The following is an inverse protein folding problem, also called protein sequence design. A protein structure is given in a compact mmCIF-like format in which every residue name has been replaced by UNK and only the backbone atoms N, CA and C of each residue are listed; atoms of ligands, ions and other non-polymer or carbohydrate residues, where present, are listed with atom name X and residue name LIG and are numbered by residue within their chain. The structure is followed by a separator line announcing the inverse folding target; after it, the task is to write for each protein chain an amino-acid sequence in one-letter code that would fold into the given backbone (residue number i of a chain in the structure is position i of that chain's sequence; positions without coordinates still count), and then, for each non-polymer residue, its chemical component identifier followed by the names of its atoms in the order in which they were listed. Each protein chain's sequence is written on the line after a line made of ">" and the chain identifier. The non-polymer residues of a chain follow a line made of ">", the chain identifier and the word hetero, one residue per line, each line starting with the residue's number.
data_IF_275263814595
#
_entry.id   IF_275263814595
#
_cell.length_a   1.000
_cell.length_b   1.000
_cell.length_c   1.000
_cell.angle_alpha   90.00
_cell.angle_beta   90.00
_cell.angle_gamma   90.00
#
_symmetry.space_group_name_H-M   'P 1'
#
loop_
_entity.id
_entity.type
_entity.pdbx_description
1 polymer ?
#
# COMPACT_ATOMS: atom_id res chain seq x y z
N UNK A 1 -33.33 -81.34 23.81
CA UNK A 1 -33.21 -79.97 22.93
C UNK A 1 -31.96 -80.43 22.54
N UNK A 2 -31.95 -80.55 21.32
CA UNK A 2 -30.35 -80.62 20.64
C UNK A 2 -29.92 -79.08 20.06
N UNK A 3 -28.68 -78.22 20.34
CA UNK A 3 -28.35 -77.20 20.10
C UNK A 3 -28.74 -77.64 18.71
N UNK A 4 -29.16 -76.09 18.00
CA UNK A 4 -29.14 -76.55 16.25
C UNK A 4 -27.57 -75.83 15.96
N UNK A 5 -26.89 -76.47 15.23
CA UNK A 5 -25.62 -75.56 14.78
C UNK A 5 -26.50 -75.23 13.52
N UNK A 6 -25.62 -73.51 13.88
CA UNK A 6 -25.58 -73.03 12.60
C UNK A 6 -24.79 -73.07 11.56
N UNK A 7 -25.07 -73.45 10.00
CA UNK A 7 -24.13 -73.99 9.11
C UNK A 7 -23.01 -72.84 9.05
N UNK A 8 -21.83 -73.61 8.88
CA UNK A 8 -20.69 -72.79 8.63
C UNK A 8 -20.99 -72.18 7.29
N UNK A 9 -20.40 -70.91 7.56
CA UNK A 9 -20.68 -69.89 6.19
C UNK A 9 -20.08 -70.53 4.81
N UNK A 10 -20.20 -70.46 3.63
CA UNK A 10 -19.88 -70.58 2.86
C UNK A 10 -18.62 -70.09 2.33
N UNK A 11 -17.82 -70.61 1.49
CA UNK A 11 -16.41 -69.82 0.75
C UNK A 11 -16.96 -68.85 0.38
N UNK A 12 -18.39 -68.59 -0.62
CA UNK A 12 -18.46 -67.08 -0.86
C UNK A 12 -18.96 -65.99 0.10
N UNK A 13 -19.60 -66.76 1.18
CA UNK A 13 -19.85 -65.87 2.22
C UNK A 13 -18.48 -65.13 2.87
N UNK A 14 -17.53 -66.41 3.10
CA UNK A 14 -16.56 -65.38 3.40
C UNK A 14 -15.37 -64.59 3.00
N UNK A 15 -15.85 -64.88 1.34
CA UNK A 15 -14.73 -63.96 0.40
C UNK A 15 -15.10 -62.50 -0.08
N UNK A 16 -16.67 -62.42 0.62
CA UNK A 16 -17.36 -61.23 0.14
C UNK A 16 -16.97 -60.65 1.90
N UNK A 17 -16.82 -61.20 2.76
CA UNK A 17 -16.49 -60.64 3.93
C UNK A 17 -15.24 -60.09 4.07
N UNK A 18 -14.12 -60.56 3.36
CA UNK A 18 -13.03 -60.94 3.39
C UNK A 18 -12.64 -59.11 2.36
N UNK A 19 -12.76 -59.31 1.46
CA UNK A 19 -13.05 -58.22 1.08
C UNK A 19 -13.51 -56.74 0.98
N UNK A 20 -15.21 -56.97 1.85
CA UNK A 20 -15.75 -55.95 2.55
C UNK A 20 -14.39 -55.61 4.18
N UNK A 21 -14.12 -56.10 4.44
CA UNK A 21 -13.12 -56.03 5.91
C UNK A 21 -11.82 -55.47 5.13
N UNK A 22 -11.23 -56.24 4.05
CA UNK A 22 -10.33 -55.63 3.55
C UNK A 22 -10.29 -53.82 2.54
N UNK A 23 -11.38 -53.34 2.23
CA UNK A 23 -11.98 -52.14 2.16
C UNK A 23 -12.12 -51.75 3.17
N UNK A 24 -12.34 -51.81 4.88
CA UNK A 24 -12.38 -51.16 5.55
C UNK A 24 -11.07 -50.82 6.80
N UNK A 25 -10.43 -51.73 6.17
CA UNK A 25 -9.19 -51.79 6.85
C UNK A 25 -8.29 -50.88 5.23
N UNK A 26 -8.93 -50.78 4.51
CA UNK A 26 -7.99 -49.33 3.46
C UNK A 26 -8.42 -48.32 4.01
N UNK A 27 -9.95 -48.04 4.31
CA UNK A 27 -10.35 -46.33 4.38
C UNK A 27 -9.55 -46.03 6.27
N UNK A 28 -9.57 -47.06 7.40
CA UNK A 28 -9.06 -46.88 8.65
C UNK A 28 -7.64 -46.51 8.52
N UNK A 29 -6.57 -47.63 7.27
CA UNK A 29 -5.41 -46.88 7.43
C UNK A 29 -5.33 -45.40 6.97
N UNK A 30 -6.22 -44.88 5.88
CA UNK A 30 -6.39 -43.51 4.79
C UNK A 30 -6.87 -42.53 6.45
N UNK A 31 -7.33 -42.66 7.15
CA UNK A 31 -7.59 -41.87 7.85
C UNK A 31 -7.01 -41.82 9.30
N UNK A 32 -6.39 -42.93 9.45
CA UNK A 32 -5.25 -42.57 10.78
C UNK A 32 -3.83 -41.92 9.76
N UNK A 33 -3.63 -42.55 8.88
CA UNK A 33 -2.77 -41.39 8.12
C UNK A 33 -2.68 -39.79 8.39
N UNK A 34 -3.91 -39.34 7.78
CA UNK A 34 -4.83 -38.17 7.71
C UNK A 34 -4.25 -37.94 9.35
N UNK A 35 -5.06 -38.55 10.64
CA UNK A 35 -5.37 -37.78 11.86
C UNK A 35 -3.71 -37.70 12.44
N UNK A 36 -2.78 -38.97 12.49
CA UNK A 36 -1.15 -38.95 12.60
C UNK A 36 -0.47 -37.42 12.02
N UNK A 37 -0.97 -37.11 10.46
CA UNK A 37 -0.61 -35.76 9.78
C UNK A 37 -0.81 -34.51 10.73
N UNK A 38 -1.78 -34.54 11.17
CA UNK A 38 -2.49 -33.88 11.95
C UNK A 38 -2.06 -33.39 13.52
N UNK A 39 -1.68 -34.75 14.17
CA UNK A 39 -0.91 -34.51 15.23
C UNK A 39 0.60 -33.92 15.14
N UNK A 40 0.82 -34.74 14.15
CA UNK A 40 2.84 -34.19 14.20
C UNK A 40 2.45 -32.68 14.17
N UNK A 41 1.42 -32.04 13.05
CA UNK A 41 1.34 -30.46 12.77
C UNK A 41 1.31 -29.85 14.02
N UNK A 42 0.17 -30.18 14.59
CA UNK A 42 -0.20 -29.72 16.08
C UNK A 42 0.85 -29.49 17.34
N UNK A 43 1.44 -30.87 17.32
CA UNK A 43 2.65 -31.14 18.12
C UNK A 43 3.86 -30.40 17.64
N UNK A 44 4.01 -30.02 16.91
CA UNK A 44 5.06 -29.13 16.10
C UNK A 44 4.38 -27.36 16.05
N UNK A 45 3.41 -27.18 15.82
CA UNK A 45 2.91 -25.92 16.75
C UNK A 45 2.86 -25.57 18.11
N UNK A 46 2.74 -26.22 19.00
CA UNK A 46 2.29 -26.57 20.74
C UNK A 46 4.16 -26.33 21.12
N UNK A 47 5.23 -26.97 20.90
CA UNK A 47 6.34 -27.19 20.72
C UNK A 47 6.91 -26.06 20.33
N UNK A 48 6.64 -24.73 20.08
CA UNK A 48 7.02 -23.70 19.55
C UNK A 48 6.85 -22.77 20.92
N UNK A 49 7.76 -23.03 21.78
CA UNK A 49 7.65 -21.71 23.03
C UNK A 49 8.90 -20.74 22.35
N UNK A 50 8.86 -19.77 23.36
CA UNK A 50 10.27 -18.40 23.30
C UNK A 50 11.20 -18.55 23.62
N UNK A 51 11.60 -20.02 23.68
CA UNK A 51 13.16 -20.70 23.95
C UNK A 51 13.94 -21.18 22.63
N UNK A 52 13.03 -21.51 21.71
CA UNK A 52 12.79 -22.49 20.66
C UNK A 52 12.49 -21.28 19.44
N UNK A 53 11.58 -20.43 19.15
CA UNK A 53 10.92 -20.14 18.09
C UNK A 53 12.17 -18.84 18.09
N UNK A 54 12.70 -18.69 16.65
CA UNK A 54 13.79 -17.49 16.61
C UNK A 54 12.47 -16.54 16.13
N UNK A 55 11.47 -16.47 17.11
CA UNK A 55 10.91 -15.06 17.34
C UNK A 55 11.83 -13.74 18.36
N UNK A 56 12.58 -12.76 17.85
CA UNK A 56 12.83 -11.72 18.65
C UNK A 56 12.39 -11.35 19.92
N UNK A 57 13.15 -12.14 21.02
CA UNK A 57 12.59 -11.32 22.67
C UNK A 57 12.93 -9.68 22.12
N UNK A 58 11.83 -9.06 22.87
CA UNK A 58 11.83 -7.77 23.54
C UNK A 58 12.91 -6.86 24.29
N UNK A 59 14.25 -6.60 23.08
CA UNK A 59 15.41 -5.82 23.80
C UNK A 59 14.82 -4.57 24.54
N UNK A 60 13.90 -4.37 24.16
CA UNK A 60 13.20 -3.15 25.18
C UNK A 60 13.38 -3.17 26.61
N UNK A 61 14.35 -2.76 27.10
CA UNK A 61 14.33 -1.98 28.88
C UNK A 61 13.32 -1.25 29.18
N UNK A 62 12.66 -1.96 29.73
CA UNK A 62 11.12 -1.00 30.45
C UNK A 62 12.04 0.80 30.74
N UNK A 63 11.71 1.75 29.66
CA UNK A 63 12.08 3.28 29.99
C UNK A 63 11.62 4.03 30.82
N UNK A 64 10.15 3.61 31.84
CA UNK A 64 9.95 4.21 32.73
C UNK A 64 8.92 5.43 32.14
N UNK A 65 8.67 5.76 30.81
CA UNK A 65 8.55 6.97 29.93
C UNK A 65 6.69 6.92 30.62
N UNK A 66 6.10 7.40 30.85
CA UNK A 66 4.54 7.55 30.94
C UNK A 66 4.32 7.20 29.34
N UNK A 67 3.21 6.53 29.52
CA UNK A 67 2.35 6.23 28.23
C UNK A 67 1.70 7.86 27.72
N UNK A 68 2.75 8.09 26.35
CA UNK A 68 2.18 9.47 25.17
C UNK A 68 3.20 9.61 24.28
N UNK A 69 2.60 10.91 23.47
CA UNK A 69 3.87 11.35 22.43
C UNK A 69 4.83 12.10 23.04
N UNK A 70 6.05 11.76 22.39
CA UNK A 70 7.50 12.41 23.34
C UNK A 70 7.46 14.17 23.56
N UNK A 71 7.72 14.24 24.31
CA UNK A 71 7.87 15.79 24.97
C UNK A 71 7.96 16.61 24.08
N UNK A 72 7.01 17.92 23.69
CA UNK A 72 7.23 18.52 22.23
C UNK A 72 6.33 18.28 21.35
N UNK A 73 5.72 16.69 21.27
CA UNK A 73 4.77 16.54 20.22
C UNK A 73 3.42 17.18 20.67
N UNK A 74 2.77 17.72 19.43
CA UNK A 74 1.69 18.51 19.72
C UNK A 74 0.10 17.13 19.85
N UNK A 75 -0.60 17.08 20.54
CA UNK A 75 -1.20 16.10 20.57
C UNK A 75 -3.01 16.28 19.71
N UNK A 76 -3.00 15.69 18.81
CA UNK A 76 -4.27 15.72 18.03
C UNK A 76 -5.47 15.15 18.75
N UNK A 77 -6.50 15.56 19.32
CA UNK A 77 -7.60 14.90 19.84
C UNK A 77 -8.31 14.93 18.98
N UNK A 78 -8.72 14.06 18.67
CA UNK A 78 -10.50 13.85 17.63
C UNK A 78 -11.33 14.02 18.19
N UNK A 79 -11.28 15.42 17.59
CA UNK A 79 -12.72 16.48 17.50
C UNK A 79 -13.77 15.90 17.39
N UNK A 80 -14.81 16.77 18.13
CA UNK A 80 -16.78 16.41 17.67
C UNK A 80 -16.85 17.88 17.05
N UNK A 81 -17.36 17.35 15.81
CA UNK A 81 -17.66 18.29 14.45
C UNK A 81 -18.77 18.79 15.04
N UNK A 82 -19.43 20.12 14.80
CA UNK A 82 -20.11 20.86 15.20
C UNK A 82 -21.68 20.68 13.50
N UNK A 83 -21.35 20.59 12.31
CA UNK A 83 -22.02 19.71 11.65
C UNK A 83 -21.94 18.41 11.11
N UNK A 84 -22.53 17.66 11.56
CA UNK A 84 -22.66 15.84 11.47
C UNK A 84 -23.03 15.81 9.81
N UNK A 85 -23.10 15.08 8.74
CA UNK A 85 -23.66 14.59 7.53
C UNK A 85 -25.09 13.93 7.94
N UNK A 86 -24.75 13.87 9.04
CA UNK A 86 -26.14 12.79 9.72
C UNK A 86 -26.67 12.63 11.22
N UNK A 87 -27.20 13.35 11.76
CA UNK A 87 -27.83 13.52 13.15
C UNK A 87 -29.04 12.57 13.68
N UNK A 88 -28.64 11.75 14.27
CA UNK A 88 -29.88 10.82 14.95
C UNK A 88 -29.90 10.93 16.30
N UNK A 89 -31.23 11.30 17.04
CA UNK A 89 -31.69 11.49 18.33
C UNK A 89 -32.16 9.73 18.51
N UNK A 90 -31.56 9.29 19.70
CA UNK A 90 -32.12 8.28 20.57
C UNK A 90 -32.76 8.58 21.37
N UNK A 91 -34.11 8.45 21.52
CA UNK A 91 -34.82 8.48 22.76
C UNK A 91 -35.28 7.26 23.80
N UNK A 92 -35.28 7.44 24.94
CA UNK A 92 -35.54 6.53 25.93
C UNK A 92 -37.10 5.87 25.85
N UNK A 93 -37.77 5.02 25.09
CA UNK A 93 -38.81 4.44 25.12
C UNK A 93 -39.45 4.61 26.09
N UNK A 94 -38.70 4.09 27.60
CA UNK A 94 -39.69 4.28 28.90
C UNK A 94 -38.77 4.14 29.93
N UNK A 95 -39.15 5.01 31.48
CA UNK A 95 -38.69 4.91 32.60
C UNK A 95 -37.79 3.56 32.81
N UNK A 96 -36.59 3.58 32.66
CA UNK A 96 -36.11 2.59 34.01
C UNK A 96 -36.60 2.25 35.03
N UNK A 97 -37.08 2.96 36.12
CA UNK A 97 -37.57 2.69 37.28
C UNK A 97 -38.76 1.84 37.19
N UNK A 98 -40.10 2.56 36.83
CA UNK A 98 -41.56 2.23 36.89
C UNK A 98 -41.37 1.24 35.17
N UNK A 99 -41.31 1.56 34.44
CA UNK A 99 -41.19 1.28 32.86
C UNK A 99 -42.37 1.90 32.11
N UNK A 100 -42.85 3.24 32.59
CA UNK A 100 -43.86 4.08 32.23
C UNK A 100 -43.36 4.88 30.59
N UNK A 101 -43.98 4.77 29.42
CA UNK A 101 -43.32 5.62 28.28
C UNK A 101 -43.16 6.83 28.79
N UNK A 102 -42.02 6.83 27.96
CA UNK A 102 -41.57 8.81 28.11
C UNK A 102 -41.60 9.31 26.82
N UNK A 103 -42.12 9.05 25.80
CA UNK A 103 -41.79 9.62 24.64
C UNK A 103 -42.79 11.10 24.30
N UNK A 104 -43.71 11.84 25.69
CA UNK A 104 -43.90 13.28 26.20
C UNK A 104 -43.18 13.64 27.17
N UNK A 105 -42.24 13.07 27.91
CA UNK A 105 -41.65 13.80 28.89
C UNK A 105 -40.49 14.43 28.44
N UNK A 106 -40.37 15.78 29.10
CA UNK A 106 -39.29 16.61 28.63
C UNK A 106 -38.21 16.33 28.81
N UNK A 107 -37.67 16.87 27.97
CA UNK A 107 -35.79 16.51 27.27
C UNK A 107 -34.84 17.06 28.44
N UNK A 108 -34.20 16.65 29.03
CA UNK A 108 -33.23 17.70 29.87
C UNK A 108 -32.08 17.76 30.09
N UNK A 109 -31.28 17.29 29.01
CA UNK A 109 -29.91 16.90 29.43
C UNK A 109 -30.10 16.20 27.20
N UNK A 110 -28.73 16.64 26.38
CA UNK A 110 -28.35 16.03 25.38
C UNK A 110 -27.15 15.91 25.84
N UNK A 111 -26.31 14.69 25.72
CA UNK A 111 -24.75 14.52 25.41
C UNK A 111 -24.81 14.03 23.92
N UNK A 112 -23.71 14.15 23.56
CA UNK A 112 -23.38 14.39 21.70
C UNK A 112 -22.49 12.97 22.05
N UNK A 113 -22.20 12.03 21.15
CA UNK A 113 -21.59 11.02 20.63
C UNK A 113 -21.46 10.95 18.89
N UNK A 114 -20.39 11.27 18.80
CA UNK A 114 -19.87 10.97 17.27
C UNK A 114 -18.98 10.40 16.64
N UNK A 115 -19.34 9.39 15.57
CA UNK A 115 -18.54 7.65 15.47
C UNK A 115 -18.35 8.44 13.55
N UNK A 116 -16.94 9.25 13.33
CA UNK A 116 -16.65 9.28 12.22
C UNK A 116 -15.77 7.75 11.48
N UNK A 117 -16.52 7.28 10.59
CA UNK A 117 -16.89 6.34 9.89
C UNK A 117 -17.11 6.30 7.96
N UNK A 118 -16.01 5.36 7.17
CA UNK A 118 -16.03 5.53 6.11
C UNK A 118 -17.69 5.17 5.24
N UNK A 119 -17.90 5.86 3.73
CA UNK A 119 -18.84 5.23 3.35
C UNK A 119 -18.96 3.86 2.64
N UNK A 120 -19.83 3.29 2.47
CA UNK A 120 -19.43 2.38 1.61
C UNK A 120 -18.64 2.66 -0.12
N UNK A 121 -17.36 2.22 0.02
CA UNK A 121 -16.55 2.77 -1.12
C UNK A 121 -16.77 1.31 -2.15
N UNK A 122 -17.82 1.84 -3.28
CA UNK A 122 -18.15 1.08 -4.60
C UNK A 122 -17.74 1.64 -6.02
N UNK A 123 -17.00 0.95 -6.92
CA UNK A 123 -16.64 1.51 -8.39
C UNK A 123 -17.73 1.95 -9.34
N UNK A 124 -17.86 3.45 -9.59
CA UNK A 124 -19.48 3.55 -10.70
C UNK A 124 -18.71 3.07 -11.72
N UNK A 125 -19.45 2.55 -12.34
CA UNK A 125 -19.31 1.94 -13.77
C UNK A 125 -19.99 2.70 -14.75
N UNK A 126 -19.94 3.11 -15.53
CA UNK A 126 -20.62 4.23 -16.21
C UNK A 126 -20.56 3.74 -18.60
N UNK A 127 -21.85 2.91 -18.53
CA UNK A 127 -21.91 1.83 -19.85
C UNK A 127 -22.12 3.49 -21.00
N UNK A 128 -21.30 3.74 -21.88
CA UNK A 128 -21.31 4.50 -23.11
C UNK A 128 -22.04 3.70 -24.56
N UNK A 129 -23.20 3.90 -24.53
CA UNK A 129 -23.64 3.01 -25.68
C UNK A 129 -23.44 3.86 -27.04
N UNK A 130 -22.73 3.49 -27.87
CA UNK A 130 -22.72 4.27 -29.27
C UNK A 130 -24.02 3.66 -29.95
N UNK A 131 -24.86 3.86 -30.22
CA UNK A 131 -26.04 3.84 -31.34
C UNK A 131 -25.39 4.30 -32.65
N UNK A 132 -25.68 3.12 -33.85
CA UNK A 132 -25.67 3.00 -35.19
C UNK A 132 -27.05 3.19 -35.70
N UNK A 133 -27.28 4.19 -36.68
CA UNK A 133 -28.81 4.31 -37.22
C UNK A 133 -28.22 3.83 -38.65
N UNK A 134 -29.48 3.77 -38.78
CA UNK A 134 -29.47 3.81 -41.02
C UNK A 134 -30.60 5.27 -41.37
N UNK A 135 -29.92 5.85 -42.01
CA UNK A 135 -31.17 6.60 -42.96
C UNK A 135 -32.13 5.96 -43.43
N UNK A 136 -33.14 6.10 -43.57
CA UNK A 136 -34.55 6.11 -44.20
C UNK A 136 -34.24 6.39 -45.56
N UNK A 137 -33.58 7.55 -46.44
CA UNK A 137 -33.61 7.92 -47.28
C UNK A 137 -32.71 7.54 -48.29
N UNK A 138 -31.74 7.04 -47.54
CA UNK A 138 -30.82 6.72 -48.59
C UNK A 138 -29.56 5.64 -47.89
N UNK A 139 -30.02 4.71 -46.76
CA UNK A 139 -29.35 3.74 -46.18
C UNK A 139 -27.96 4.13 -45.43
N UNK A 140 -27.95 5.10 -45.59
CA UNK A 140 -26.27 5.22 -44.71
C UNK A 140 -26.59 5.02 -43.44
N UNK A 141 -25.59 4.47 -42.81
CA UNK A 141 -25.55 3.88 -41.46
C UNK A 141 -24.42 5.12 -40.61
N UNK A 142 -24.55 5.35 -39.70
CA UNK A 142 -24.24 6.23 -39.00
C UNK A 142 -24.30 5.99 -37.49
N UNK A 143 -22.76 6.09 -37.14
CA UNK A 143 -22.81 5.13 -35.44
C UNK A 143 -22.15 6.65 -34.81
N UNK A 144 -22.77 6.56 -33.10
CA UNK A 144 -22.49 7.81 -32.48
C UNK A 144 -20.95 7.43 -32.45
N UNK A 145 -20.16 9.07 -32.03
CA UNK A 145 -19.54 8.91 -31.22
C UNK A 145 -18.56 8.71 -29.88
N UNK A 146 -18.02 7.96 -29.44
CA UNK A 146 -17.17 7.81 -28.79
C UNK A 146 -17.30 9.54 -27.60
N UNK A 147 -17.45 10.24 -26.74
CA UNK A 147 -17.20 10.91 -25.63
C UNK A 147 -15.44 10.97 -25.63
N UNK A 148 -14.70 12.05 -25.41
CA UNK A 148 -13.59 12.10 -25.15
C UNK A 148 -13.20 11.49 -23.79
N UNK A 149 -11.70 10.87 -23.93
CA UNK A 149 -11.68 9.87 -22.87
C UNK A 149 -11.87 8.74 -22.81
N UNK A 150 -12.87 8.38 -24.13
CA UNK A 150 -13.83 6.74 -23.83
C UNK A 150 -13.21 6.51 -25.03
N UNK A 151 -11.83 5.60 -24.79
CA UNK A 151 -10.88 5.32 -26.00
C UNK A 151 -11.11 3.75 -26.06
N UNK A 152 -11.55 3.17 -25.03
CA UNK A 152 -11.02 1.67 -24.97
C UNK A 152 -12.92 0.91 -25.09
N UNK A 153 -13.28 0.04 -25.32
CA UNK A 153 -14.48 -1.47 -24.99
C UNK A 153 -14.68 -1.17 -23.31
N UNK A 154 -13.83 -1.32 -22.60
CA UNK A 154 -13.62 -0.97 -20.99
C UNK A 154 -12.19 -0.46 -20.59
N UNK A 155 -12.27 0.65 -19.76
CA UNK A 155 -10.68 1.22 -19.39
C UNK A 155 -11.46 1.57 -17.79
N UNK A 156 -10.62 1.70 -17.14
CA UNK A 156 -10.27 2.64 -15.59
C UNK A 156 -10.44 4.19 -16.17
N UNK A 157 -10.89 4.82 -15.14
CA UNK A 157 -11.51 6.12 -14.97
C UNK A 157 -10.20 7.15 -14.43
N UNK A 158 -10.29 7.95 -14.62
CA UNK A 158 -9.15 8.98 -13.98
C UNK A 158 -8.96 8.90 -12.73
N UNK A 159 -10.02 8.80 -11.58
CA UNK A 159 -10.50 8.41 -10.33
C UNK A 159 -9.27 7.45 -9.69
N UNK A 160 -9.37 6.24 -10.61
CA UNK A 160 -8.66 5.16 -10.11
C UNK A 160 -6.77 4.85 -10.86
N UNK A 161 -6.97 5.96 -11.83
CA UNK A 161 -5.25 6.61 -12.19
C UNK A 161 -4.77 7.39 -10.69
N UNK A 162 -5.77 7.98 -10.68
CA UNK A 162 -5.02 9.11 -9.54
C UNK A 162 -4.93 8.60 -8.16
N UNK A 163 -6.18 7.55 -7.60
CA UNK A 163 -5.62 6.79 -6.49
C UNK A 163 -4.49 5.55 -6.75
N UNK A 164 -4.52 5.10 -7.29
CA UNK A 164 -2.84 4.12 -7.46
C UNK A 164 -1.98 5.06 -7.50
N UNK A 165 -1.48 6.25 -8.49
CA UNK A 165 -0.69 6.84 -8.34
C UNK A 165 -0.23 7.38 -7.01
N UNK A 166 -1.02 7.99 -6.25
CA UNK A 166 -1.05 8.05 -4.99
C UNK A 166 -0.49 7.34 -3.79
N UNK A 167 -1.17 5.83 -3.93
CA UNK A 167 -1.26 4.70 -3.12
C UNK A 167 0.83 4.29 -3.50
N UNK A 168 1.16 4.10 -4.83
CA UNK A 168 2.24 4.00 -5.32
C UNK A 168 2.94 4.98 -4.98
N UNK A 169 3.17 6.50 -5.47
CA UNK A 169 4.19 7.13 -5.40
C UNK A 169 3.73 7.64 -4.18
N UNK A 170 2.79 8.20 -3.82
CA UNK A 170 2.73 8.88 -2.79
C UNK A 170 2.67 7.97 -1.00
N UNK A 171 2.11 6.92 -0.86
CA UNK A 171 2.32 6.25 -0.05
C UNK A 171 3.25 5.02 0.09
N UNK A 172 4.14 5.08 -0.99
CA UNK A 172 5.16 4.06 -1.40
C UNK A 172 4.81 2.65 -1.43
N UNK A 173 3.40 2.28 -1.59
CA UNK A 173 3.23 0.80 -1.81
C UNK A 173 3.65 0.10 -3.09
N UNK A 174 4.45 -1.24 -2.54
CA UNK A 174 4.62 -1.89 -3.42
C UNK A 174 3.60 -2.17 -4.68
N UNK A 175 3.87 -2.38 -6.13
CA UNK A 175 2.92 -2.24 -7.36
C UNK A 175 1.86 -3.18 -6.85
N UNK A 176 2.58 -4.61 -6.58
CA UNK A 176 1.99 -5.74 -6.20
C UNK A 176 1.02 -5.63 -4.70
N UNK A 177 1.53 -4.64 -3.94
CA UNK A 177 0.56 -4.03 -2.58
C UNK A 177 -0.26 -3.14 -3.30
N UNK A 178 -0.28 -2.47 -4.10
CA UNK A 178 -1.23 -1.68 -4.49
C UNK A 178 -2.30 -2.14 -5.45
N UNK A 179 -2.50 -3.19 -5.75
CA UNK A 179 -2.51 -3.99 -6.74
C UNK A 179 -3.77 -4.93 -5.69
N UNK A 180 -3.13 -5.17 -4.59
CA UNK A 180 -4.03 -5.93 -3.33
C UNK A 180 -4.69 -4.50 -2.77
N UNK A 181 -4.19 -3.60 -2.48
CA UNK A 181 -5.67 -2.58 -1.55
C UNK A 181 -6.71 -2.14 -2.34
N UNK A 182 -6.14 -2.27 -3.98
CA UNK A 182 -7.13 -1.35 -5.10
C UNK A 182 -8.44 -3.18 -4.62
N UNK A 183 -8.13 -4.21 -5.04
CA UNK A 183 -8.71 -5.39 -4.77
C UNK A 183 -9.73 -5.31 -3.45
N UNK A 184 -8.74 -5.28 -2.36
CA UNK A 184 -9.53 -5.34 -1.17
C UNK A 184 -10.35 -4.29 -0.41
N UNK A 185 -10.45 -2.96 -0.95
CA UNK A 185 -10.58 -1.82 -0.33
C UNK A 185 -11.58 -1.42 -1.22
N UNK A 186 -11.55 -1.43 -2.75
CA UNK A 186 -12.32 -0.95 -4.12
C UNK A 186 -12.94 -2.28 -4.72
N UNK A 187 -12.84 -2.98 -4.64
CA UNK A 187 -13.31 -4.37 -5.32
C UNK A 187 -12.53 -4.21 -6.91
N UNK A 188 -11.53 -3.39 -6.99
CA UNK A 188 -11.13 -3.66 -8.39
C UNK A 188 -9.80 -3.65 -8.48
N UNK A 189 -9.91 -5.52 -9.53
CA UNK A 189 -8.99 -6.08 -9.99
C UNK A 189 -7.69 -5.46 -10.66
N UNK A 190 -6.63 -4.85 -10.14
CA UNK A 190 -5.72 -4.34 -11.05
C UNK A 190 -4.77 -5.20 -11.35
N UNK A 191 -4.00 -5.62 -12.48
CA UNK A 191 -2.57 -6.68 -12.11
C UNK A 191 -1.76 -5.62 -12.03
N UNK A 192 -0.59 -6.15 -11.26
CA UNK A 192 1.33 -5.21 -10.99
C UNK A 192 1.48 -4.42 -12.35
N UNK A 193 1.02 -5.18 -13.48
CA UNK A 193 1.62 -4.48 -15.05
C UNK A 193 0.57 -3.21 -15.38
N UNK A 194 -0.50 -3.47 -14.86
CA UNK A 194 -1.70 -2.25 -15.23
C UNK A 194 -1.68 -0.75 -14.59
N UNK A 195 -1.14 -1.39 -12.99
CA UNK A 195 -0.20 0.04 -11.53
C UNK A 195 0.94 0.78 -13.03
N UNK A 196 1.95 -0.24 -13.22
CA UNK A 196 3.04 0.22 -14.36
C UNK A 196 3.07 0.35 -15.52
N UNK A 197 1.62 0.53 -15.93
CA UNK A 197 1.07 1.14 -16.91
C UNK A 197 0.43 2.61 -16.87
N UNK A 198 -0.33 2.40 -15.90
CA UNK A 198 -0.77 3.93 -15.44
C UNK A 198 0.49 4.99 -14.60
N UNK A 199 1.40 4.22 -14.18
CA UNK A 199 2.53 5.15 -13.79
C UNK A 199 3.47 6.00 -15.13
N UNK A 200 3.98 4.72 -15.84
CA UNK A 200 4.46 5.15 -17.44
C UNK A 200 3.59 5.98 -18.53
N UNK A 201 2.35 5.81 -18.13
CA UNK A 201 1.73 6.95 -18.79
C UNK A 201 1.52 8.74 -17.90
N UNK A 202 1.46 8.71 -16.93
CA UNK A 202 1.35 9.57 -15.90
C UNK A 202 2.51 10.28 -16.28
N UNK A 203 3.94 9.65 -15.68
CA UNK A 203 5.29 9.90 -16.13
C UNK A 203 5.40 10.69 -17.74
N UNK A 204 4.89 10.14 -18.37
CA UNK A 204 4.74 10.77 -19.98
C UNK A 204 4.61 12.06 -19.97
N UNK A 205 3.50 12.15 -19.27
CA UNK A 205 2.42 13.33 -19.44
C UNK A 205 2.97 14.57 -18.39
N UNK A 206 4.58 14.14 -17.79
CA UNK A 206 4.87 15.06 -16.84
C UNK A 206 6.15 15.46 -17.86
N UNK A 207 6.90 14.51 -18.88
CA UNK A 207 7.91 14.91 -19.14
C UNK A 207 8.58 15.98 -20.06
N UNK A 208 7.38 16.32 -21.05
CA UNK A 208 7.83 17.07 -22.03
C UNK A 208 7.87 18.41 -21.45
N UNK A 209 6.82 19.02 -20.31
CA UNK A 209 6.77 20.20 -20.13
C UNK A 209 7.11 20.60 -18.51
N UNK A 210 6.69 19.81 -17.76
CA UNK A 210 6.89 19.72 -15.94
C UNK A 210 8.41 19.84 -15.64
N UNK A 211 9.16 18.59 -16.22
CA UNK A 211 10.41 18.32 -15.74
C UNK A 211 11.31 19.53 -16.18
N UNK A 212 11.64 20.12 -17.59
CA UNK A 212 12.07 21.78 -18.12
C UNK A 212 11.79 22.97 -16.77
N UNK A 213 10.58 22.72 -16.71
CA UNK A 213 9.51 23.60 -15.98
C UNK A 213 10.82 23.47 -14.35
N UNK A 214 10.98 22.45 -13.69
CA UNK A 214 11.57 22.04 -12.41
C UNK A 214 13.17 22.08 -12.33
N UNK A 215 13.41 21.84 -13.94
CA UNK A 215 14.52 21.92 -13.60
C UNK A 215 15.47 23.45 -13.57
N UNK A 216 14.49 23.95 -14.55
CA UNK A 216 14.78 25.56 -15.06
C UNK A 216 14.67 26.66 -13.28
N UNK A 217 13.94 25.96 -12.67
CA UNK A 217 13.55 26.93 -11.13
C UNK A 217 14.16 26.44 -10.80
N UNK A 218 15.01 24.89 -10.66
CA UNK A 218 16.48 24.85 -9.54
C UNK A 218 17.33 25.64 -9.95
N UNK A 219 17.42 25.52 -11.14
CA UNK A 219 18.53 26.42 -11.97
C UNK A 219 19.04 28.10 -11.66
N UNK A 220 18.05 28.38 -11.72
CA UNK A 220 17.44 29.55 -10.93
C UNK A 220 17.39 30.31 -9.75
N UNK A 221 17.65 29.14 -8.64
CA UNK A 221 17.39 29.16 -7.25
C UNK A 221 19.12 29.74 -6.62
N UNK A 222 18.51 30.34 -5.50
CA UNK A 222 20.02 31.15 -4.85
C UNK A 222 20.51 30.15 -4.52
N UNK A 223 19.73 29.08 -3.28
CA UNK A 223 20.46 28.05 -3.19
C UNK A 223 20.16 26.57 -3.78
N UNK A 224 20.60 25.34 -3.75
CA UNK A 224 19.83 23.94 -4.28
C UNK A 224 21.27 23.21 -3.07
N UNK A 225 20.46 22.30 -3.18
CA UNK A 225 20.70 21.04 -2.13
C UNK A 225 21.16 20.07 -2.79
N UNK A 226 22.28 19.67 -3.17
CA UNK A 226 22.48 18.04 -4.03
C UNK A 226 23.03 17.22 -3.45
N UNK A 227 22.45 16.04 -3.41
CA UNK A 227 23.40 14.48 -3.13
C UNK A 227 23.07 13.55 -4.36
N UNK A 228 23.83 12.51 -3.47
CA UNK A 228 23.43 11.28 -4.57
C UNK A 228 23.65 9.66 -3.67
N UNK A 229 22.19 9.08 -4.21
CA UNK A 229 22.38 7.52 -2.91
C UNK A 229 22.10 6.65 -4.13
N UNK A 230 22.65 5.40 -3.81
CA UNK A 230 22.99 3.95 -4.12
C UNK A 230 21.36 3.09 -4.43
N UNK A 231 21.42 3.16 -5.53
CA UNK A 231 20.56 2.05 -5.99
C UNK A 231 20.18 0.40 -6.52
N UNK A 232 19.49 -0.09 -6.82
CA UNK A 232 20.13 -1.40 -7.61
C UNK A 232 18.97 -1.50 -8.36
N UNK A 233 19.04 -1.38 -9.39
CA UNK A 233 18.09 -1.65 -11.09
C UNK A 233 19.19 -2.41 -11.96
N UNK A 234 17.85 -3.78 -11.49
CA UNK A 234 17.83 -5.21 -12.10
C UNK A 234 19.46 -5.73 -11.61
N UNK A 235 19.99 -5.97 -10.49
CA UNK A 235 21.16 -6.26 -9.84
C UNK A 235 21.91 -4.71 -10.21
N UNK A 236 21.83 -4.31 -10.91
CA UNK A 236 23.39 -3.40 -10.97
C UNK A 236 23.19 -2.23 -10.54
N UNK A 237 24.40 -1.38 -9.73
CA UNK A 237 24.27 -0.14 -8.80
C UNK A 237 24.14 0.73 -9.81
N UNK A 238 23.14 1.50 -9.74
CA UNK A 238 23.15 3.11 -10.32
C UNK A 238 23.10 3.85 -9.45
N UNK A 239 23.09 5.16 -9.40
CA UNK A 239 23.00 6.16 -8.49
C UNK A 239 21.99 7.03 -8.65
N UNK A 240 20.61 7.46 -7.47
CA UNK A 240 20.00 8.53 -8.17
C UNK A 240 20.50 9.88 -7.22
N UNK A 241 20.39 10.93 -8.21
CA UNK A 241 21.16 12.38 -8.34
C UNK A 241 19.81 12.63 -7.51
N UNK A 242 20.35 14.07 -6.87
CA UNK A 242 19.19 14.79 -6.69
C UNK A 242 19.70 16.43 -6.87
N UNK A 243 18.45 17.30 -7.15
CA UNK A 243 18.90 19.07 -7.16
C UNK A 243 17.75 19.25 -5.91
N UNK A 244 17.11 19.70 -5.01
CA UNK A 244 16.39 20.45 -4.20
C UNK A 244 16.38 21.83 -3.90
N UNK A 245 15.19 22.40 -4.10
CA UNK A 245 15.45 23.43 -2.78
C UNK A 245 14.47 23.24 -1.67
N UNK A 246 13.75 24.22 -0.79
CA UNK A 246 12.83 23.94 0.10
C UNK A 246 11.32 23.23 -0.35
N UNK A 247 11.10 23.61 -1.68
CA UNK A 247 9.63 23.21 -2.14
C UNK A 247 9.93 22.65 -4.21
N UNK A 248 10.93 22.44 -4.06
CA UNK A 248 11.41 21.23 -5.41
C UNK A 248 12.35 20.57 -5.41
N UNK A 249 12.15 19.32 -5.45
CA UNK A 249 12.83 18.18 -5.53
C UNK A 249 13.41 17.73 -7.28
N UNK A 250 14.41 17.40 -7.78
CA UNK A 250 14.48 16.59 -9.07
C UNK A 250 15.09 15.47 -8.80
N UNK A 251 14.86 14.65 -9.16
CA UNK A 251 15.25 13.41 -9.16
C UNK A 251 15.52 12.78 -10.06
N UNK A 252 17.01 12.24 -10.55
CA UNK A 252 17.45 11.46 -11.53
C UNK A 252 17.62 9.75 -10.74
N UNK A 253 18.00 8.83 -11.94
CA UNK A 253 18.60 7.89 -11.85
C UNK A 253 19.29 7.40 -12.99
N UNK A 254 20.49 7.33 -12.61
CA UNK A 254 21.99 7.45 -13.77
C UNK A 254 22.99 6.39 -13.31
N UNK A 255 23.62 5.27 -14.54
CA UNK A 255 24.58 4.04 -14.18
C UNK A 255 25.78 4.38 -13.11
N UNK A 256 25.85 6.04 -13.23
CA UNK A 256 26.91 6.11 -13.30
C UNK A 256 26.86 7.72 -12.16
N UNK A 257 27.79 7.06 -10.49
CA UNK A 257 27.67 8.49 -9.68
C UNK A 257 28.79 9.41 -10.52
N UNK A 258 28.69 10.85 -10.03
CA UNK A 258 29.63 11.85 -10.20
C UNK A 258 29.16 12.84 -11.31
N UNK A 259 30.22 13.49 -11.65
CA UNK A 259 29.98 14.57 -12.74
C UNK A 259 29.17 14.09 -13.90
N UNK A 260 29.17 12.92 -14.74
CA UNK A 260 28.20 12.17 -15.54
C UNK A 260 26.78 12.42 -15.51
N UNK A 261 26.41 11.99 -14.26
CA UNK A 261 24.92 12.17 -13.56
C UNK A 261 24.64 13.51 -12.91
N UNK A 262 25.39 13.91 -12.57
CA UNK A 262 25.20 15.37 -11.89
C UNK A 262 25.10 16.50 -13.27
N UNK A 263 25.81 16.11 -14.20
CA UNK A 263 25.34 16.82 -15.52
C UNK A 263 24.49 16.34 -16.26
N UNK A 264 23.65 15.22 -15.72
CA UNK A 264 22.37 14.43 -16.72
C UNK A 264 21.50 14.76 -15.78
N UNK A 265 21.50 15.06 -14.71
CA UNK A 265 20.30 16.09 -13.62
C UNK A 265 19.97 17.32 -14.95
N UNK A 266 20.80 18.07 -14.72
CA UNK A 266 21.10 19.35 -15.85
C UNK A 266 20.76 20.48 -15.02
N UNK A 267 21.13 20.29 -13.70
CA UNK A 267 20.78 21.62 -12.82
C UNK A 267 21.70 22.80 -12.60
N UNK A 268 22.91 21.89 -12.17
CA UNK A 268 24.18 22.69 -11.75
C UNK A 268 25.12 23.09 -12.88
N UNK A 269 25.26 22.47 -14.10
CA UNK A 269 25.95 22.68 -15.30
C UNK A 269 25.24 24.58 -15.23
N UNK A 270 25.98 25.21 -15.26
CA UNK A 270 26.14 26.90 -15.29
C UNK A 270 25.81 27.47 -14.21
N UNK A 271 25.76 26.84 -13.02
CA UNK A 271 24.84 27.22 -11.81
C UNK A 271 25.88 28.00 -11.01
N UNK A 272 25.79 29.19 -10.98
CA UNK A 272 26.34 30.42 -10.07
C UNK A 272 26.29 30.66 -8.60
N UNK A 273 24.78 30.06 -8.19
CA UNK A 273 24.71 30.23 -6.73
C UNK A 273 25.23 29.36 -5.75
N UNK A 274 24.65 29.32 -4.64
CA UNK A 274 25.39 28.31 -3.56
C UNK A 274 24.47 26.92 -3.74
N UNK A 275 25.75 26.03 -3.83
CA UNK A 275 25.44 24.59 -3.73
C UNK A 275 25.61 24.15 -2.44
N UNK A 276 24.37 23.44 -2.01
CA UNK A 276 24.81 22.93 -0.77
C UNK A 276 24.64 21.26 -1.00
N UNK A 277 26.36 20.70 -0.14
CA UNK A 277 26.75 19.25 -0.74
C UNK A 277 27.40 18.37 0.41
N UNK A 278 27.26 17.23 0.46
CA UNK A 278 28.37 16.05 1.46
C UNK A 278 29.67 16.50 1.62
N UNK A 279 30.26 17.44 0.70
CA UNK A 279 31.86 17.51 0.67
C UNK A 279 32.07 16.21 -0.46
N UNK A 280 31.48 15.77 -1.51
CA UNK A 280 31.78 15.06 -2.24
C UNK A 280 32.69 15.28 -3.51
N UNK A 281 34.23 14.82 -3.68
CA UNK A 281 35.11 15.91 -4.79
C UNK A 281 34.59 16.41 -6.32
N UNK A 282 33.63 15.51 -6.75
CA UNK A 282 33.15 15.88 -8.19
C UNK A 282 32.34 17.04 -8.14
N UNK A 283 31.82 17.30 -7.04
CA UNK A 283 30.93 19.42 -7.19
C UNK A 283 31.97 19.88 -6.64
N UNK A 284 33.11 19.96 -6.37
CA UNK A 284 34.30 21.07 -6.73
C UNK A 284 35.02 21.05 -8.22
N UNK A 285 34.34 20.31 -8.99
CA UNK A 285 34.38 20.90 -10.25
C UNK A 285 33.37 22.17 -11.60
N UNK A 286 32.57 22.83 -10.08
CA UNK A 286 31.38 23.62 -10.79
C UNK A 286 32.09 24.67 -10.00
N UNK A 287 33.17 25.29 -10.23
CA UNK A 287 33.76 26.23 -10.02
C UNK A 287 33.18 27.50 -10.10
N UNK A 288 32.80 28.24 -10.87
CA UNK A 288 31.71 29.04 -10.36
C UNK A 288 30.48 29.32 -9.71
N UNK A 289 30.23 27.96 -9.14
CA UNK A 289 29.47 28.17 -7.98
C UNK A 289 30.14 28.76 -6.69
N UNK A 290 29.25 28.85 -5.64
CA UNK A 290 29.65 28.95 -4.37
C UNK A 290 29.41 27.73 -3.46
N UNK A 291 30.37 27.10 -2.69
CA UNK A 291 30.01 26.21 -2.05
C UNK A 291 29.63 26.06 -0.71
N UNK A 292 28.59 25.19 0.00
CA UNK A 292 28.44 25.12 1.07
C UNK A 292 28.58 23.96 1.63
N UNK A 293 29.00 23.23 2.69
CA UNK A 293 29.05 21.93 3.28
C UNK A 293 27.58 21.80 4.29
N UNK A 294 27.12 20.56 3.34
CA UNK A 294 25.62 20.23 4.26
C UNK A 294 26.00 19.90 5.64
N UNK A 295 25.71 20.95 6.59
CA UNK A 295 25.93 20.55 8.33
C UNK A 295 25.09 19.34 8.81
N UNK A 296 24.19 18.71 8.11
CA UNK A 296 23.75 17.29 8.95
C UNK A 296 24.36 16.12 8.09
N UNK A 297 25.14 16.40 6.99
CA UNK A 297 26.27 15.24 6.38
C UNK A 297 27.57 15.85 7.63
N UNK A 298 27.73 16.80 7.89
CA UNK A 298 29.07 17.34 8.61
C UNK A 298 28.67 16.57 10.18
N UNK A 299 27.46 16.94 10.55
CA UNK A 299 27.29 16.24 12.01
C UNK A 299 27.07 14.42 12.17
N UNK A 300 27.02 13.85 11.27
CA UNK A 300 27.58 12.61 11.31
C UNK A 300 28.90 12.40 11.46
N UNK A 301 30.14 13.31 11.33
CA UNK A 301 31.63 12.75 11.06
C UNK A 301 31.85 12.82 12.52
N UNK A 302 31.97 11.90 12.95
CA UNK A 302 32.76 11.88 14.45
C UNK A 302 33.70 12.71 14.44
N UNK A 303 33.82 13.83 14.97
CA UNK A 303 35.79 14.52 14.86
C UNK A 303 36.31 13.41 15.96
N UNK A 304 36.80 12.74 15.13
CA UNK A 304 38.34 12.08 16.01
C UNK A 304 39.10 13.08 16.48
N UNK A 305 39.27 13.17 17.97
CA UNK A 305 40.34 14.15 18.77
C UNK A 305 41.51 14.05 18.01
N UNK A 306 41.79 15.26 17.39
CA UNK A 306 43.57 15.08 17.57
C UNK A 306 44.01 15.34 18.08
N UNK A 307 45.09 13.98 18.80
CA UNK A 307 45.35 14.00 20.10
C UNK A 307 46.36 15.28 19.99
N UNK A 308 46.69 15.99 20.74
CA UNK A 308 48.13 17.06 20.88
C UNK A 308 49.68 16.33 21.43
#
# INVERSE_FOLDING_TARGET
>A
MSPVESPAPSYDELAVLAVAQAAQIAELRAALEKANARITELEARLGKNSRNSSKPRSLRKRTGRKPGGQDGHEGSTLRLVDDPARAVVHEPVACRRCGDGLLLAPVMAVERRQVVDLPAVEPVVVEHRLVERECVCCGTRTRAEAPAGVDAPAQYGPGVEALVLYLYGGQFLARDRVAVAMAELFGIALSPGTVAAMLARAAGRLGAEFLPQVRDALAAADVVGADETGLRVAGKLHWVHCARTEKLTLVVCHPRRGREGIDFLGVLPGFTRVVVHDCWAPYDAFVDAGHQLCCAHYADVRVMPTSA
#
